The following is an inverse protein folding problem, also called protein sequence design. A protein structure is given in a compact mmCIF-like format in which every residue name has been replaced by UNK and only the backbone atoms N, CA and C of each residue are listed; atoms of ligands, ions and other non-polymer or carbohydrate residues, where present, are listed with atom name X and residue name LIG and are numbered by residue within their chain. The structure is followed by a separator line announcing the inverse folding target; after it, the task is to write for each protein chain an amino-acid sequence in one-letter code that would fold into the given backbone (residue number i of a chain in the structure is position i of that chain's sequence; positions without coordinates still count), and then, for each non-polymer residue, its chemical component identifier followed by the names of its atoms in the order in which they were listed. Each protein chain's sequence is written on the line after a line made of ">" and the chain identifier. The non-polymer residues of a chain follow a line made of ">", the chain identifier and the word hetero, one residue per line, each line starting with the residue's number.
data_IF_864839443733
#
_entry.id   IF_864839443733
#
_cell.length_a   1.000
_cell.length_b   1.000
_cell.length_c   1.000
_cell.angle_alpha   90.00
_cell.angle_beta   90.00
_cell.angle_gamma   90.00
#
_symmetry.space_group_name_H-M   'P 1'
#
loop_
_entity.id
_entity.type
_entity.pdbx_description
1 polymer ?
#
# COMPACT_ATOMS: atom_id res chain seq x y z
N UNK A 1 -6.55 -13.67 -17.95
CA UNK A 1 -6.60 -12.46 -17.40
C UNK A 1 -4.88 -12.77 -16.82
N UNK A 2 -4.18 -12.29 -17.00
CA UNK A 2 -2.63 -12.25 -16.22
C UNK A 2 -2.64 -11.95 -14.85
N UNK A 3 -2.20 -12.55 -14.78
CA UNK A 3 -1.72 -12.94 -12.94
C UNK A 3 -1.19 -11.33 -12.04
N UNK A 4 -0.72 -10.33 -12.72
CA UNK A 4 -0.63 -9.41 -12.49
C UNK A 4 -2.27 -8.30 -12.25
N UNK A 5 -2.95 -8.70 -13.83
CA UNK A 5 -3.77 -8.32 -13.58
C UNK A 5 -5.18 -8.35 -12.70
N UNK A 6 -4.97 -9.83 -12.69
CA UNK A 6 -5.54 -9.76 -11.20
C UNK A 6 -5.43 -9.12 -10.35
N UNK A 7 -4.48 -9.41 -9.76
CA UNK A 7 -3.70 -8.70 -8.11
C UNK A 7 -4.18 -7.31 -8.45
N UNK A 8 -3.82 -6.35 -9.44
CA UNK A 8 -3.73 -5.14 -9.86
C UNK A 8 -5.32 -4.73 -9.56
N UNK A 9 -6.36 -5.51 -10.25
CA UNK A 9 -7.90 -5.14 -10.51
C UNK A 9 -7.94 -4.99 -8.90
N UNK A 10 -7.36 -6.53 -8.30
CA UNK A 10 -8.27 -6.39 -6.65
C UNK A 10 -7.99 -4.98 -6.12
N UNK A 11 -6.46 -4.93 -5.88
CA UNK A 11 -5.87 -4.12 -5.29
C UNK A 11 -6.36 -2.12 -5.64
N UNK A 12 -6.36 -2.10 -6.99
CA UNK A 12 -7.26 -0.33 -7.40
C UNK A 12 -8.25 -0.15 -7.02
N UNK A 13 -8.76 1.07 -6.49
CA UNK A 13 -9.27 1.30 -5.95
C UNK A 13 -9.56 2.33 -4.46
N UNK A 14 -10.76 2.39 -4.17
CA UNK A 14 -10.78 3.27 -2.40
C UNK A 14 -11.47 1.88 -1.58
N UNK A 15 -10.56 2.32 -0.31
CA UNK A 15 -10.93 0.79 0.13
C UNK A 15 -11.53 1.97 2.04
N UNK A 16 -11.90 1.60 2.79
CA UNK A 16 -12.20 1.87 4.36
C UNK A 16 -12.15 0.90 5.07
N UNK A 17 -12.11 0.95 6.45
CA UNK A 17 -12.05 -0.44 7.93
C UNK A 17 -13.21 0.30 8.54
N UNK A 18 -14.13 1.03 7.81
CA UNK A 18 -15.27 1.51 8.84
C UNK A 18 -16.16 0.94 9.39
N UNK A 19 -16.60 -0.07 8.95
CA UNK A 19 -17.41 -1.35 9.53
C UNK A 19 -16.60 -1.80 10.57
N UNK A 20 -15.24 -2.42 10.66
CA UNK A 20 -14.38 -2.67 11.56
C UNK A 20 -13.99 -1.38 12.72
N UNK A 21 -13.78 -0.32 12.36
CA UNK A 21 -13.28 0.56 13.27
C UNK A 21 -14.72 0.70 14.25
N UNK A 22 -16.01 0.76 13.89
CA UNK A 22 -17.41 0.73 14.15
C UNK A 22 -17.07 -0.14 15.71
N UNK A 23 -17.00 -1.11 15.26
CA UNK A 23 -16.99 -2.26 15.81
C UNK A 23 -15.85 -2.66 17.17
N UNK A 24 -14.37 -2.06 16.75
CA UNK A 24 -13.57 -2.11 17.75
C UNK A 24 -13.29 -0.22 18.49
N UNK A 25 -13.96 0.62 18.02
CA UNK A 25 -13.40 2.02 18.27
C UNK A 25 -13.88 1.82 20.09
N UNK A 26 -15.11 1.27 19.95
CA UNK A 26 -15.78 1.10 21.88
C UNK A 26 -14.64 0.54 22.80
N UNK A 27 -14.12 -0.42 22.48
CA UNK A 27 -13.31 -0.59 23.28
C UNK A 27 -11.84 -1.26 22.77
N UNK A 28 -10.93 -0.10 22.06
CA UNK A 28 -9.97 0.52 22.17
C UNK A 28 -10.09 2.18 21.16
N UNK A 29 -9.92 2.26 21.59
CA UNK A 29 -10.35 4.39 21.35
C UNK A 29 -8.61 4.98 20.52
N UNK A 30 -7.46 3.70 20.63
CA UNK A 30 -6.65 3.85 19.64
C UNK A 30 -6.65 3.38 18.25
N UNK A 31 -7.44 2.13 18.28
CA UNK A 31 -7.73 1.61 17.10
C UNK A 31 -8.07 3.06 15.82
N UNK A 32 -7.30 3.14 14.77
CA UNK A 32 -7.67 3.99 13.61
C UNK A 32 -9.00 3.85 12.68
N UNK A 33 -9.53 4.75 12.33
CA UNK A 33 -10.33 4.53 11.51
C UNK A 33 -9.11 5.30 9.99
N UNK A 34 -9.37 4.27 8.74
CA UNK A 34 -7.89 4.04 7.97
C UNK A 34 -8.70 3.87 6.64
N UNK A 35 -7.94 4.21 5.77
CA UNK A 35 -8.35 4.84 4.44
C UNK A 35 -7.49 3.91 3.34
N UNK A 36 -7.55 3.50 2.51
CA UNK A 36 -6.49 3.50 1.27
C UNK A 36 -7.18 4.02 0.17
N UNK A 37 -6.41 4.79 -0.57
CA UNK A 37 -6.90 4.91 -2.50
C UNK A 37 -5.66 4.76 -3.22
N UNK A 38 -6.10 3.51 -4.12
CA UNK A 38 -4.88 2.83 -5.36
C UNK A 38 -5.16 3.25 -5.86
N UNK A 39 -4.10 4.02 -6.63
CA UNK A 39 -4.57 4.89 -8.51
C UNK A 39 -2.91 3.85 -9.05
N UNK A 40 -3.72 3.55 -9.82
CA UNK A 40 -2.61 3.03 -11.05
C UNK A 40 -2.02 4.25 -12.36
N UNK A 41 -0.67 4.32 -11.82
CA UNK A 41 -0.14 5.85 -12.11
C UNK A 41 0.86 6.16 -13.49
N UNK A 42 0.86 4.62 -14.25
CA UNK A 42 1.80 4.64 -15.86
C UNK A 42 1.80 6.34 -16.38
N UNK A 43 0.27 6.76 -16.01
CA UNK A 43 0.01 7.35 -17.48
C UNK A 43 0.78 8.52 -16.87
N UNK A 44 1.07 9.08 -15.30
CA UNK A 44 1.98 9.96 -15.16
C UNK A 44 3.41 10.05 -15.25
N UNK A 45 3.68 8.67 -16.13
CA UNK A 45 5.32 8.58 -15.59
C UNK A 45 5.66 8.34 -17.29
N UNK A 46 6.17 9.89 -17.27
CA UNK A 46 7.21 9.70 -18.84
C UNK A 46 8.52 9.11 -18.77
N UNK A 47 9.01 8.61 -19.96
CA UNK A 47 10.34 8.02 -20.46
C UNK A 47 10.15 6.10 -20.00
N UNK A 48 9.01 6.33 -19.62
CA UNK A 48 8.30 4.63 -19.47
C UNK A 48 8.61 3.74 -20.44
N UNK A 49 9.91 2.74 -20.67
CA UNK A 49 10.10 1.98 -21.68
C UNK A 49 8.72 1.14 -22.38
N UNK A 50 8.77 1.00 -23.83
CA UNK A 50 7.42 0.80 -24.35
C UNK A 50 7.10 -0.50 -24.59
N UNK A 51 7.65 -1.39 -24.28
CA UNK A 51 7.46 -3.01 -23.38
C UNK A 51 7.80 -3.26 -22.18
N UNK A 52 7.05 -1.53 -20.84
CA UNK A 52 7.02 -2.06 -19.64
C UNK A 52 6.40 -2.86 -19.21
N UNK A 53 6.60 -3.62 -18.35
CA UNK A 53 5.52 -5.09 -17.91
C UNK A 53 5.24 -4.49 -16.04
N UNK A 54 5.02 -3.62 -15.98
CA UNK A 54 4.14 -3.73 -14.76
C UNK A 54 3.85 -2.34 -14.74
N UNK A 55 2.97 -2.38 -13.24
CA UNK A 55 2.17 -0.99 -12.73
C UNK A 55 2.49 -0.35 -11.86
N UNK A 56 2.99 0.78 -11.98
CA UNK A 56 3.16 1.99 -10.66
C UNK A 56 1.96 2.25 -10.08
N UNK A 57 2.11 2.25 -9.01
CA UNK A 57 0.62 2.73 -8.31
C UNK A 57 1.26 3.77 -7.53
N UNK A 58 -0.33 4.65 -7.15
CA UNK A 58 0.21 5.84 -6.26
C UNK A 58 -0.59 4.85 -4.79
N UNK A 59 -0.27 4.72 -3.82
CA UNK A 59 -1.24 4.12 -2.61
C UNK A 59 -1.55 5.31 -1.74
N UNK A 60 -2.35 5.86 -1.59
CA UNK A 60 -2.77 6.88 -0.30
C UNK A 60 -3.76 6.43 0.71
N UNK A 61 -2.58 6.12 1.64
CA UNK A 61 -2.90 5.77 2.95
C UNK A 61 -2.86 7.05 4.29
N UNK A 62 -4.61 6.74 4.44
CA UNK A 62 -5.20 8.05 5.48
C UNK A 62 -5.50 7.35 7.10
N UNK A 63 -5.23 7.52 7.93
CA UNK A 63 -4.91 7.24 9.66
C UNK A 63 -5.35 8.45 10.16
N UNK A 64 -6.67 8.27 11.05
CA UNK A 64 -7.54 9.19 11.47
C UNK A 64 -7.69 8.37 13.13
N UNK A 65 -6.97 8.98 14.20
CA UNK A 65 -6.73 8.96 15.54
C UNK A 65 -7.05 10.18 16.48
N UNK A 66 -8.33 9.75 17.39
CA UNK A 66 -8.77 11.34 18.16
C UNK A 66 -9.08 12.30 16.98
N UNK A 67 -9.65 11.90 15.94
CA UNK A 67 -9.93 13.18 15.56
C UNK A 67 -9.01 14.20 14.61
N UNK A 68 -7.60 13.47 14.72
CA UNK A 68 -6.67 13.91 13.58
C UNK A 68 -6.11 12.91 12.68
N UNK A 69 -5.87 13.46 11.25
CA UNK A 69 -5.75 12.61 10.13
C UNK A 69 -4.54 12.74 9.34
N UNK A 70 -3.75 11.65 9.23
CA UNK A 70 -2.41 11.72 8.90
C UNK A 70 -2.20 10.89 7.50
N UNK A 71 -1.27 11.48 6.41
CA UNK A 71 -1.12 10.62 5.67
C UNK A 71 -0.02 10.29 5.32
N UNK A 72 0.17 8.75 4.75
CA UNK A 72 1.36 8.12 4.65
C UNK A 72 1.09 7.60 3.22
N UNK A 73 1.44 8.61 1.80
CA UNK A 73 1.02 8.07 0.45
C UNK A 73 2.98 7.16 0.21
N UNK A 74 2.45 6.59 -0.49
CA UNK A 74 3.90 5.79 -1.14
C UNK A 74 3.58 5.51 -2.82
N UNK A 75 4.61 5.22 -3.70
CA UNK A 75 4.85 4.92 -4.64
C UNK A 75 5.35 3.79 -4.46
N UNK A 76 4.35 2.63 -5.30
CA UNK A 76 4.71 1.18 -5.68
C UNK A 76 4.89 0.52 -6.77
N UNK A 77 6.05 -0.12 -7.25
CA UNK A 77 5.92 -0.91 -8.31
C UNK A 77 5.53 -2.33 -8.38
N UNK A 78 4.41 -3.24 -8.74
CA UNK A 78 4.11 -4.11 -8.96
C UNK A 78 4.50 -4.94 -10.22
N UNK A 79 5.47 -6.01 -10.57
CA UNK A 79 5.88 -6.68 -11.51
C UNK A 79 5.49 -8.50 -11.15
N UNK A 80 5.14 -8.95 -12.21
CA UNK A 80 4.78 -10.41 -12.32
C UNK A 80 6.66 -11.10 -11.98
N UNK A 81 6.07 -12.22 -10.87
CA UNK A 81 7.24 -13.25 -11.00
C UNK A 81 7.10 -14.43 -11.22
N UNK A 82 7.91 -15.34 -11.11
CA UNK A 82 7.70 -16.69 -11.25
C UNK A 82 6.48 -17.57 -10.83
N UNK A 83 6.91 -16.86 -9.27
CA UNK A 83 6.51 -17.24 -7.90
C UNK A 83 4.69 -16.94 -7.46
N UNK A 84 4.73 -15.59 -8.26
CA UNK A 84 3.88 -14.40 -7.66
C UNK A 84 3.86 -12.99 -8.02
N UNK A 85 3.53 -12.18 -7.03
CA UNK A 85 3.72 -10.87 -7.93
C UNK A 85 4.37 -10.00 -6.75
N UNK A 86 5.43 -9.38 -7.30
CA UNK A 86 6.15 -8.33 -6.46
C UNK A 86 5.48 -7.22 -6.40
N UNK A 87 6.04 -6.36 -4.68
CA UNK A 87 5.91 -5.46 -4.71
C UNK A 87 7.16 -4.40 -4.41
N UNK A 88 7.90 -3.68 -5.18
CA UNK A 88 8.52 -2.76 -4.87
C UNK A 88 8.27 -1.36 -4.51
N UNK A 89 9.04 -0.93 -3.23
CA UNK A 89 8.77 -0.22 -2.80
C UNK A 89 9.80 1.78 -3.42
N UNK A 90 9.19 2.41 -3.78
CA UNK A 90 9.91 3.62 -4.37
C UNK A 90 10.34 4.51 -3.07
N UNK A 91 11.01 5.34 -2.98
CA UNK A 91 11.56 6.80 -2.39
C UNK A 91 10.36 7.56 -3.22
N UNK A 92 10.20 8.56 -1.94
CA UNK A 92 9.30 9.80 -2.41
C UNK A 92 9.98 10.75 -3.70
N UNK A 93 9.01 10.88 -4.61
CA UNK A 93 9.72 11.56 -6.05
C UNK A 93 10.32 12.75 -5.45
N UNK A 94 10.81 13.59 -6.07
CA UNK A 94 11.48 15.13 -6.31
C UNK A 94 10.33 15.53 -6.32
N UNK A 95 10.06 16.45 -5.34
CA UNK A 95 9.32 17.80 -5.28
C UNK A 95 7.93 17.55 -4.46
N UNK A 96 8.38 16.43 -4.16
CA UNK A 96 7.04 15.74 -3.19
C UNK A 96 6.92 15.52 -2.02
N UNK A 97 6.44 15.65 -0.87
CA UNK A 97 6.43 15.02 0.46
C UNK A 97 5.13 14.38 0.37
N UNK A 98 5.08 14.07 2.36
CA UNK A 98 3.87 12.92 2.52
C UNK A 98 2.56 14.09 2.86
N UNK A 99 2.36 14.94 2.80
CA UNK A 99 1.51 16.21 2.78
C UNK A 99 0.66 16.33 0.91
N UNK A 100 1.12 16.14 0.09
CA UNK A 100 1.43 16.66 -1.00
C UNK A 100 1.49 15.29 -2.46
N UNK A 101 2.29 13.98 -2.31
CA UNK A 101 1.89 12.94 -2.67
C UNK A 101 0.51 12.38 -2.88
N UNK A 102 -0.29 13.17 -3.84
CA UNK A 102 -1.48 12.00 -4.33
C UNK A 102 -1.62 11.88 -6.03
N UNK A 103 -2.24 10.85 -6.32
CA UNK A 103 -2.26 11.12 -7.99
C UNK A 103 -3.04 12.04 -8.61
N UNK A 104 -3.62 12.75 -7.83
CA UNK A 104 -4.19 13.97 -8.15
C UNK A 104 -3.47 15.12 -8.20
N UNK A 105 -2.45 15.17 -7.11
CA UNK A 105 -1.15 16.42 -7.26
C UNK A 105 0.19 15.98 -8.51
N UNK A 106 -0.14 14.63 -9.00
CA UNK A 106 0.81 14.32 -9.78
C UNK A 106 0.69 15.33 -10.94
N UNK A 107 1.98 15.75 -11.56
CA UNK A 107 1.41 16.20 -12.98
C UNK A 107 2.36 15.25 -13.74
N UNK A 108 3.34 15.33 -13.54
CA UNK A 108 4.48 14.54 -14.20
C UNK A 108 5.45 13.48 -13.50
N UNK A 109 6.35 12.36 -13.62
CA UNK A 109 7.14 11.76 -12.85
C UNK A 109 8.22 10.97 -14.34
N UNK A 110 9.31 11.33 -13.93
CA UNK A 110 10.49 10.70 -14.58
C UNK A 110 10.73 9.55 -14.13
N UNK A 111 10.38 8.19 -15.25
CA UNK A 111 10.99 6.87 -14.66
C UNK A 111 12.54 6.78 -14.66
N UNK A 112 13.51 7.43 -15.14
CA UNK A 112 14.96 7.68 -14.69
C UNK A 112 15.50 8.22 -13.52
N UNK A 113 14.55 8.85 -12.76
CA UNK A 113 14.53 9.69 -11.62
C UNK A 113 14.18 9.12 -10.48
N UNK A 114 13.44 8.05 -11.03
CA UNK A 114 12.71 7.10 -9.45
C UNK A 114 13.66 6.12 -8.83
N UNK A 115 13.75 5.68 -7.82
CA UNK A 115 14.83 5.39 -7.00
C UNK A 115 14.07 4.11 -6.64
N UNK A 116 13.93 2.86 -6.27
CA UNK A 116 13.57 2.06 -5.57
C UNK A 116 14.25 2.18 -4.14
N UNK A 117 13.23 1.98 -3.34
CA UNK A 117 13.60 2.12 -2.02
C UNK A 117 14.49 1.06 -1.26
N UNK A 118 16.11 1.72 -0.71
CA UNK A 118 16.93 0.23 0.02
C UNK A 118 16.44 -0.01 1.41
N UNK A 119 15.32 0.83 1.73
CA UNK A 119 15.09 0.70 3.10
C UNK A 119 13.86 -0.46 3.15
N UNK A 120 13.52 -0.48 2.34
CA UNK A 120 12.35 -1.53 1.81
C UNK A 120 12.68 -2.99 1.39
N UNK A 121 12.38 -3.78 1.87
CA UNK A 121 12.95 -5.07 1.08
C UNK A 121 11.52 -5.47 0.29
N UNK A 122 11.37 -5.91 -1.41
CA UNK A 122 10.51 -6.25 -2.10
C UNK A 122 9.90 -7.28 -1.00
N UNK A 123 8.25 -7.11 -1.44
CA UNK A 123 7.23 -8.60 -0.70
C UNK A 123 6.71 -8.91 -2.49
N UNK A 124 6.70 -10.34 -2.33
CA UNK A 124 6.20 -11.22 -2.74
C UNK A 124 4.58 -11.46 -2.28
N UNK A 125 4.12 -12.11 -3.50
CA UNK A 125 2.49 -12.19 -2.81
C UNK A 125 2.37 -13.56 -3.60
N UNK A 126 1.61 -14.55 -3.40
CA UNK A 126 1.19 -15.83 -4.07
C UNK A 126 -0.13 -16.38 -3.97
N UNK A 127 -0.78 -16.28 -4.72
CA UNK A 127 -1.88 -16.56 -4.71
C UNK A 127 -2.33 -18.17 -4.57
N UNK A 128 -3.47 -18.53 -3.33
CA UNK A 128 -4.01 -19.57 -2.83
C UNK A 128 -5.55 -19.33 -2.84
N UNK A 129 -6.33 -20.32 -3.28
CA UNK A 129 -7.39 -20.23 -3.11
C UNK A 129 -8.68 -18.95 -3.36
N UNK A 130 -8.07 -17.92 -3.59
CA UNK A 130 -8.84 -16.95 -4.35
C UNK A 130 -8.12 -15.78 -3.33
N UNK A 131 -6.81 -15.92 -2.03
CA UNK A 131 -6.75 -14.88 -1.65
C UNK A 131 -5.11 -14.92 -2.45
N UNK A 132 -4.73 -13.45 -2.03
CA UNK A 132 -3.00 -13.71 -2.70
C UNK A 132 -2.94 -13.27 -1.06
N UNK A 133 -1.66 -13.71 -0.60
CA UNK A 133 -0.49 -13.85 0.57
C UNK A 133 0.63 -13.39 0.54
N UNK A 134 1.34 -12.53 1.02
CA UNK A 134 2.67 -11.88 0.78
C UNK A 134 2.66 -10.98 2.13
N UNK A 135 4.26 -10.15 2.26
CA UNK A 135 4.70 -9.56 2.78
C UNK A 135 5.97 -9.00 3.05
N UNK A 136 6.69 -8.40 3.99
CA UNK A 136 8.10 -7.86 4.12
C UNK A 136 8.88 -7.72 5.15
N UNK A 137 10.05 -8.45 5.70
CA UNK A 137 10.51 -7.90 7.22
C UNK A 137 12.17 -6.92 6.96
N UNK A 138 11.82 -5.93 6.64
CA UNK A 138 12.82 -4.71 6.52
C UNK A 138 13.03 -4.18 7.76
N UNK A 139 14.72 -3.75 7.87
CA UNK A 139 15.34 -3.04 8.69
C UNK A 139 15.99 -1.86 8.21
N UNK A 140 14.60 -0.84 9.12
CA UNK A 140 14.84 0.67 8.40
C UNK A 140 16.25 1.34 8.62
N UNK A 141 16.84 0.48 10.41
CA UNK A 141 18.35 1.11 10.79
C UNK A 141 18.48 -0.28 11.37
N UNK A 142 19.85 -0.77 12.31
CA UNK A 142 20.00 -1.68 13.09
C UNK A 142 19.13 -1.92 14.19
N UNK A 143 18.16 -1.33 14.80
CA UNK A 143 17.55 -1.11 15.86
C UNK A 143 15.83 -1.18 15.81
N UNK A 144 15.99 -0.76 14.23
CA UNK A 144 14.58 -0.69 13.83
C UNK A 144 13.81 -1.17 12.50
N UNK A 145 13.12 -2.20 12.93
CA UNK A 145 12.02 -3.85 11.97
C UNK A 145 10.76 -3.46 11.95
N UNK A 146 10.50 -2.69 10.47
CA UNK A 146 8.99 -3.24 10.25
C UNK A 146 9.12 -4.47 9.71
N UNK A 147 7.64 -4.60 9.84
CA UNK A 147 7.55 -6.01 9.22
C UNK A 147 5.75 -5.52 9.11
N UNK A 148 5.83 -6.41 7.25
CA UNK A 148 4.47 -6.16 6.86
C UNK A 148 4.14 -7.54 6.09
N UNK A 149 2.87 -7.99 6.38
CA UNK A 149 2.15 -9.05 5.77
C UNK A 149 0.69 -9.04 5.77
N UNK A 150 -0.10 -9.06 4.06
CA UNK A 150 -0.99 -8.83 4.12
C UNK A 150 -1.94 -9.67 3.26
N UNK A 151 -2.77 -9.63 3.25
CA UNK A 151 -4.09 -10.86 2.46
C UNK A 151 -5.09 -9.94 1.79
N UNK A 152 -5.12 -10.49 0.00
CA UNK A 152 -5.71 -9.40 -0.43
C UNK A 152 -6.66 -10.38 -1.52
N UNK A 153 -7.99 -10.27 -1.25
CA UNK A 153 -9.18 -10.59 -1.87
C UNK A 153 -10.12 -9.79 -2.36
N UNK A 154 -11.00 -10.53 -3.79
CA UNK A 154 -12.27 -9.65 -3.95
C UNK A 154 -12.94 -8.67 -2.49
N UNK A 155 -13.03 -9.35 -1.75
CA UNK A 155 -13.94 -8.92 -0.10
C UNK A 155 -13.09 -7.84 0.36
N UNK A 156 -12.14 -8.03 0.61
CA UNK A 156 -11.24 -7.45 1.63
C UNK A 156 -9.34 -7.64 1.28
N UNK A 157 -8.99 -6.07 1.71
CA UNK A 157 -7.90 -6.17 2.21
C UNK A 157 -7.53 -6.22 3.58
N UNK A 158 -6.53 -7.21 3.81
CA UNK A 158 -5.96 -7.65 5.27
C UNK A 158 -4.73 -7.31 5.53
N UNK A 159 -4.28 -5.79 6.53
CA UNK A 159 -2.73 -5.39 6.59
C UNK A 159 -2.76 -5.27 7.69
N UNK A 160 -1.50 -6.36 7.80
CA UNK A 160 -0.73 -6.17 9.46
C UNK A 160 0.55 -5.19 9.23
N UNK A 161 0.53 -4.29 10.03
CA UNK A 161 2.02 -3.40 10.08
C UNK A 161 2.37 -3.59 11.93
N UNK A 162 4.12 -4.42 11.59
CA UNK A 162 4.29 -3.85 12.90
C UNK A 162 5.76 -3.00 12.82
N UNK A 163 6.30 -2.15 13.92
CA UNK A 163 7.63 -1.59 13.98
C UNK A 163 7.72 -1.99 15.36
N UNK A 164 8.73 -2.64 14.91
CA UNK A 164 9.71 -2.76 16.72
C UNK A 164 11.16 -1.80 16.61
N UNK A 165 11.55 -1.61 17.67
CA UNK A 165 12.23 -0.59 18.63
C UNK A 165 13.31 -1.59 19.41
N UNK A 166 14.29 -1.69 19.37
CA UNK A 166 15.39 -2.93 20.03
C UNK A 166 14.29 -4.23 20.32
N UNK A 167 13.80 -4.59 19.32
CA UNK A 167 12.81 -6.49 19.67
C UNK A 167 11.63 -5.62 20.25
N UNK A 168 11.47 -4.58 20.31
CA UNK A 168 10.22 -3.98 21.40
C UNK A 168 8.93 -3.50 20.34
N UNK A 169 7.70 -3.78 20.04
CA UNK A 169 6.97 -3.32 19.41
C UNK A 169 6.49 -1.92 19.78
N UNK A 170 6.54 -0.87 18.73
CA UNK A 170 6.35 0.49 19.18
C UNK A 170 5.11 0.97 18.17
N UNK A 171 4.75 0.26 17.07
CA UNK A 171 3.49 0.33 16.53
C UNK A 171 3.15 -0.86 16.47
N UNK A 172 1.45 -0.92 15.35
CA UNK A 172 1.11 -1.94 15.05
C UNK A 172 -0.57 -2.61 15.81
N UNK A 173 -1.03 -3.18 15.54
CA UNK A 173 -2.67 -3.40 16.09
C UNK A 173 -2.12 -5.60 15.93
N UNK A 174 -2.93 -5.72 17.78
CA UNK A 174 -3.59 -6.71 17.37
C UNK A 174 -4.17 -7.54 16.91
N UNK A 175 -4.94 -6.79 15.95
CA UNK A 175 -5.49 -7.51 14.81
C UNK A 175 -5.01 -6.97 13.86
N UNK A 176 -5.06 -7.31 12.23
CA UNK A 176 -5.07 -6.43 11.03
C UNK A 176 -6.13 -5.57 10.85
N UNK A 177 -5.87 -4.71 9.91
CA UNK A 177 -6.85 -3.24 9.45
C UNK A 177 -7.32 -4.29 8.00
N UNK A 178 -8.63 -4.55 8.40
CA UNK A 178 -9.74 -4.67 7.46
C UNK A 178 -10.51 -3.73 6.53
N UNK A 179 -9.63 -3.87 5.33
CA UNK A 179 -10.33 -2.74 4.25
C UNK A 179 -10.76 -3.10 3.42
N UNK A 180 -12.24 -2.79 2.83
CA UNK A 180 -13.58 -3.34 2.31
C UNK A 180 -13.18 -2.12 1.28
N UNK A 181 -13.44 -2.55 0.37
CA UNK A 181 -14.04 -1.72 -0.57
C UNK A 181 -15.23 -0.84 -1.04
N UNK A 182 -14.87 0.77 -1.36
CA UNK A 182 -16.27 1.98 -1.14
C UNK A 182 -16.76 1.85 -2.38
N UNK A 183 -18.37 1.50 -2.11
CA UNK A 183 -19.12 1.20 -3.23
C UNK A 183 -19.08 2.53 -3.93
N UNK A 184 -19.56 2.75 -4.67
CA UNK A 184 -19.76 3.88 -5.34
C UNK A 184 -18.82 5.25 -5.18
N UNK A 185 -17.31 5.01 -5.04
CA UNK A 185 -16.45 5.77 -5.06
C UNK A 185 -16.28 6.09 -6.80
N UNK A 186 -15.81 7.00 -7.54
CA UNK A 186 -15.30 7.25 -8.59
C UNK A 186 -14.65 6.70 -8.94
N UNK A 187 -14.47 6.18 -10.19
CA UNK A 187 -13.24 5.23 -10.69
C UNK A 187 -12.76 6.26 -10.99
N UNK A 188 -10.99 6.34 -10.09
CA UNK A 188 -10.04 7.51 -10.95
C UNK A 188 -9.44 6.42 -11.98
N UNK A 189 -10.20 6.96 -13.45
CA UNK A 189 -9.73 6.88 -14.77
C UNK A 189 -8.02 7.33 -14.92
#
# INVERSE_FOLDING_TARGET
>A
MDRLDDFIRILTGHFDNREQFEELKKENEKFPYAEHVNTICNDKIRSLPEDFAGYFMVEESYYTIGGNTHGSPHLFLFTEEEEGVRLTSYDMPEGYDKSSFTYESITELDYHVLKPSEKFVPALYVEKDGVWEGGSVSMFSPVLKFTLFERFSEDCLEVTETMEVNGKRTFGYDVPILYRRVQGAPERS
#
